data_IF_330270710960
#
_entry.id   IF_330270710960
#
_cell.length_a   1.000
_cell.length_b   1.000
_cell.length_c   1.000
_cell.angle_alpha   90.00
_cell.angle_beta   90.00
_cell.angle_gamma   90.00
#
_symmetry.space_group_name_H-M   'P 1'
#
loop_
_entity.id
_entity.type
_entity.pdbx_description
1 polymer ?
#
# COMPACT_ATOMS: atom_id res chain seq x y z
N UNK A 1 -9.24 -14.54 10.21
CA UNK A 1 -9.21 -14.09 9.11
C UNK A 1 -8.80 -15.82 8.44
N UNK A 2 -9.25 -16.18 7.31
CA UNK A 2 -8.98 -17.43 6.58
C UNK A 2 -7.92 -18.22 6.12
N UNK A 3 -7.01 -18.85 6.07
CA UNK A 3 -5.74 -19.12 5.24
C UNK A 3 -5.51 -19.08 3.95
N UNK A 4 -4.52 -17.94 3.60
CA UNK A 4 -4.55 -17.66 2.01
C UNK A 4 -5.27 -16.48 1.95
N UNK A 5 -6.49 -16.30 2.70
CA UNK A 5 -7.25 -14.81 2.59
C UNK A 5 -5.92 -13.66 2.55
N UNK A 6 -6.17 -12.64 1.99
CA UNK A 6 -5.04 -11.92 2.02
C UNK A 6 -6.15 -10.67 2.57
N UNK A 7 -5.49 -9.60 3.27
CA UNK A 7 -6.20 -8.55 3.79
C UNK A 7 -5.53 -6.90 3.78
N UNK A 8 -6.31 -6.01 3.82
CA UNK A 8 -5.44 -4.66 3.67
C UNK A 8 -4.62 -4.47 5.13
N UNK A 9 -3.47 -3.79 5.25
CA UNK A 9 -2.63 -3.79 6.17
C UNK A 9 -2.70 -2.19 6.10
N UNK A 10 -3.26 -1.43 6.22
CA UNK A 10 -2.55 0.37 6.54
C UNK A 10 -1.64 0.64 7.11
N UNK A 11 -0.86 1.76 6.55
CA UNK A 11 0.74 1.46 6.69
C UNK A 11 0.64 3.13 6.70
N UNK A 12 1.76 3.77 7.60
CA UNK A 12 2.07 5.30 6.90
C UNK A 12 3.20 5.24 5.85
N UNK A 13 3.26 5.99 5.43
CA UNK A 13 3.94 6.31 3.87
C UNK A 13 4.10 7.93 4.22
N UNK A 14 5.39 8.19 4.04
CA UNK A 14 6.52 9.35 3.46
C UNK A 14 6.22 9.49 2.10
N UNK A 15 5.82 10.42 1.25
CA UNK A 15 5.17 10.47 0.09
C UNK A 15 6.26 12.18 -0.85
N UNK A 16 6.61 11.94 -0.81
CA UNK A 16 7.20 12.71 -2.53
C UNK A 16 5.54 13.70 -3.19
N UNK A 17 5.20 14.60 -2.66
CA UNK A 17 4.34 15.37 -3.50
C UNK A 17 4.87 15.85 -4.66
N UNK A 18 4.72 15.61 -5.91
CA UNK A 18 5.51 16.50 -7.33
C UNK A 18 4.65 17.11 -7.97
N UNK A 19 5.13 18.23 -8.43
CA UNK A 19 3.90 19.71 -8.50
C UNK A 19 3.36 19.48 -9.85
N UNK A 20 2.94 18.05 -10.40
CA UNK A 20 2.35 17.70 -11.31
C UNK A 20 1.09 16.83 -10.52
N UNK A 21 1.04 16.80 -9.45
CA UNK A 21 0.26 15.77 -8.56
C UNK A 21 0.65 14.54 -8.07
N UNK A 22 1.25 14.09 -9.22
CA UNK A 22 1.68 12.76 -8.91
C UNK A 22 2.71 12.06 -7.22
N UNK A 23 1.87 11.24 -6.86
CA UNK A 23 2.29 10.75 -5.55
C UNK A 23 3.69 9.65 -5.75
N UNK A 24 4.93 10.37 -5.09
CA UNK A 24 5.34 9.07 -4.87
C UNK A 24 6.07 8.52 -3.95
N UNK A 25 5.44 7.41 -3.10
CA UNK A 25 6.29 6.80 -1.77
C UNK A 25 7.51 6.80 -1.94
N UNK A 26 8.35 7.14 -0.77
CA UNK A 26 9.83 6.82 -0.50
C UNK A 26 10.00 5.76 1.11
N UNK A 27 9.27 6.22 1.69
CA UNK A 27 9.80 5.10 2.97
C UNK A 27 7.72 4.56 3.36
N UNK A 28 7.45 3.20 3.93
CA UNK A 28 6.61 2.65 4.26
C UNK A 28 7.37 2.57 5.89
N UNK A 29 6.38 2.74 6.90
CA UNK A 29 6.68 2.64 8.20
C UNK A 29 5.34 1.56 8.60
N UNK A 30 5.56 0.17 9.09
CA UNK A 30 4.69 -0.39 9.12
C UNK A 30 4.37 -0.72 10.89
N UNK A 31 3.43 -1.27 10.94
CA UNK A 31 2.66 -1.32 12.05
C UNK A 31 3.17 -1.30 13.60
N UNK A 32 4.38 -1.85 13.37
CA UNK A 32 5.63 -2.32 14.46
C UNK A 32 6.22 -1.09 14.65
N UNK A 33 6.22 0.17 13.82
CA UNK A 33 7.52 0.51 13.97
C UNK A 33 8.90 1.07 12.07
N UNK A 34 8.84 -0.35 12.70
CA UNK A 34 10.00 -0.74 11.28
C UNK A 34 9.76 -0.33 9.93
N UNK A 35 11.07 0.95 9.41
CA UNK A 35 10.74 1.59 8.66
C UNK A 35 11.29 0.73 7.20
N UNK A 36 11.29 0.74 5.96
CA UNK A 36 11.72 0.49 5.02
C UNK A 36 11.30 1.49 3.69
N UNK A 37 12.66 0.96 2.94
CA UNK A 37 13.21 2.56 2.35
C UNK A 37 12.58 1.93 0.70
N UNK A 38 12.18 2.67 -0.08
CA UNK A 38 11.53 2.71 -1.24
C UNK A 38 12.12 3.13 -2.19
N UNK A 39 13.25 1.87 -2.54
CA UNK A 39 14.52 2.11 -3.81
C UNK A 39 13.72 2.62 -4.89
N UNK A 40 13.03 2.25 -5.52
CA UNK A 40 12.07 3.02 -7.00
C UNK A 40 10.60 2.52 -6.71
N UNK A 41 10.00 3.63 -7.30
CA UNK A 41 8.58 3.08 -7.81
C UNK A 41 8.70 2.91 -9.41
N UNK A 42 8.08 1.77 -9.80
CA UNK A 42 8.38 1.31 -10.86
C UNK A 42 7.33 1.63 -12.07
N UNK A 43 5.95 1.47 -11.54
CA UNK A 43 4.65 1.66 -12.21
C UNK A 43 4.04 1.82 -11.29
N UNK A 44 2.91 2.77 -11.53
CA UNK A 44 1.75 3.53 -11.08
C UNK A 44 0.22 3.28 -11.88
N UNK A 45 -0.41 2.81 -11.50
CA UNK A 45 -1.78 2.44 -12.34
C UNK A 45 -3.24 2.14 -11.24
N UNK A 46 -3.81 3.17 -12.09
CA UNK A 46 -5.39 2.48 -11.41
C UNK A 46 -5.88 1.15 -11.46
N UNK A 47 -5.70 0.22 -10.38
CA UNK A 47 -6.61 -1.39 -10.31
C UNK A 47 -7.10 -1.25 -9.14
N UNK A 48 -8.10 -2.32 -8.97
CA UNK A 48 -9.06 -3.13 -8.46
C UNK A 48 -7.92 -3.68 -7.13
N UNK A 49 -8.25 -3.44 -6.24
CA UNK A 49 -7.13 -4.60 -5.29
C UNK A 49 -8.14 -5.39 -5.37
N UNK A 50 -7.31 -6.95 -5.94
CA UNK A 50 -7.50 -7.74 -6.19
C UNK A 50 -8.19 -8.87 -5.22
N UNK A 51 -7.51 -8.91 -4.59
CA UNK A 51 -7.77 -9.78 -3.05
C UNK A 51 -8.28 -9.50 -2.04
N UNK A 52 -8.29 -7.67 -1.43
CA UNK A 52 -8.79 -7.05 -0.60
C UNK A 52 -9.46 -6.48 -0.73
N UNK A 53 -10.26 -5.98 -1.78
CA UNK A 53 -11.10 -4.85 -2.14
C UNK A 53 -11.28 -4.01 -2.26
N UNK A 54 -11.76 -3.08 -3.13
CA UNK A 54 -11.52 -1.55 -3.08
C UNK A 54 -10.78 -0.94 -4.57
N UNK A 55 -11.74 0.12 -4.79
CA UNK A 55 -11.26 1.20 -5.92
C UNK A 55 -9.72 1.91 -5.66
N UNK A 56 -8.40 2.06 -6.35
CA UNK A 56 -7.48 2.88 -6.14
C UNK A 56 -6.60 2.49 -7.19
N UNK A 57 -5.44 3.09 -5.99
CA UNK A 57 -4.02 2.67 -7.49
C UNK A 57 -3.18 2.02 -6.89
N UNK A 58 -2.44 1.32 -7.82
CA UNK A 58 -1.70 0.54 -7.15
C UNK A 58 -0.05 0.91 -7.46
N UNK A 59 0.55 0.71 -6.69
CA UNK A 59 2.42 1.17 -7.10
C UNK A 59 2.89 -0.09 -7.17
N UNK A 60 3.79 -0.27 -8.40
CA UNK A 60 4.65 -1.42 -7.91
C UNK A 60 6.32 -0.58 -7.52
N UNK A 61 6.53 -1.04 -6.83
CA UNK A 61 7.18 -0.41 -6.10
C UNK A 61 8.88 -1.69 -5.28
N UNK A 62 9.75 -1.52 -5.53
CA UNK A 62 11.29 -1.94 -4.74
C UNK A 62 11.87 -1.58 -3.57
N UNK A 63 11.71 -2.38 -3.14
CA UNK A 63 11.82 -2.84 -1.18
C UNK A 63 13.21 -3.64 -1.23
N UNK A 64 14.10 -3.11 -0.67
CA UNK A 64 15.48 -4.26 -0.68
C UNK A 64 15.98 -5.24 -1.74
N UNK A 65 15.61 -4.54 -2.79
CA UNK A 65 16.15 -5.44 -4.01
C UNK A 65 14.72 -5.73 -4.67
N UNK A 66 13.53 -6.12 -4.13
CA UNK A 66 12.42 -6.91 -4.25
C UNK A 66 11.59 -6.33 -4.78
N UNK A 67 10.54 -6.83 -5.97
CA UNK A 67 9.14 -6.15 -6.27
C UNK A 67 8.20 -6.35 -5.27
N UNK A 68 6.94 -5.46 -5.07
CA UNK A 68 6.17 -5.71 -4.22
C UNK A 68 5.00 -4.66 -4.94
N UNK A 69 3.86 -4.79 -3.78
CA UNK A 69 2.35 -3.91 -4.17
C UNK A 69 2.46 -2.86 -3.05
N UNK A 70 2.27 -1.49 -3.16
CA UNK A 70 2.13 -0.65 -2.49
C UNK A 70 0.19 -0.04 -3.61
N UNK A 71 -0.51 0.59 -1.94
CA UNK A 71 -1.92 0.56 -3.17
C UNK A 71 -2.43 2.06 -1.76
N UNK A 72 -2.70 2.75 -2.73
CA UNK A 72 -3.69 4.13 -2.13
C UNK A 72 -5.19 4.11 -2.67
N UNK A 73 -5.88 3.83 -1.36
CA UNK A 73 -7.33 4.10 -1.58
C UNK A 73 -7.91 5.23 -1.64
N UNK A 74 -8.42 5.91 -2.25
CA UNK A 74 -9.27 7.30 -1.76
C UNK A 74 -10.33 6.83 -0.88
N UNK A 75 -10.72 8.40 -0.55
CA UNK A 75 -11.50 8.42 1.04
C UNK A 75 -12.96 8.40 -0.16
N UNK A 76 -14.12 8.32 0.20
CA UNK A 76 -15.42 8.05 -0.38
C UNK A 76 -16.04 9.94 0.21
N UNK A 77 -15.50 10.39 1.42
CA UNK A 77 -16.13 11.34 1.78
C UNK A 77 -15.62 12.74 0.70
N UNK A 78 -16.16 13.67 0.63
CA UNK A 78 -16.32 14.96 0.33
C UNK A 78 -15.77 15.95 1.13
N UNK A 79 -15.72 15.97 2.03
CA UNK A 79 -15.26 16.88 2.89
C UNK A 79 -14.22 16.17 4.32
N UNK A 80 -13.48 16.99 4.86
CA UNK A 80 -12.38 16.81 5.90
C UNK A 80 -11.04 16.61 5.10
N UNK A 81 -10.37 15.81 5.75
CA UNK A 81 -8.61 16.16 6.28
C UNK A 81 -8.30 14.86 5.24
N UNK A 82 -9.16 13.71 5.40
CA UNK A 82 -8.69 12.31 4.92
C UNK A 82 -8.69 12.13 3.31
N UNK A 83 -7.97 12.58 2.65
CA UNK A 83 -8.07 12.53 1.36
C UNK A 83 -8.07 10.76 0.71
N UNK A 84 -7.57 9.79 1.65
CA UNK A 84 -7.34 8.14 1.41
C UNK A 84 -5.99 7.62 2.31
N UNK A 85 -6.30 6.78 1.89
CA UNK A 85 -4.92 5.76 2.89
C UNK A 85 -4.33 4.80 1.88
N UNK A 86 -2.91 4.51 2.41
CA UNK A 86 -2.29 3.59 2.38
C UNK A 86 -2.06 2.47 2.62
N UNK A 87 -2.23 1.04 1.97
CA UNK A 87 -2.27 -0.05 2.32
C UNK A 87 -1.55 -0.96 1.56
N UNK A 88 -1.23 -1.95 2.31
CA UNK A 88 -0.47 -3.03 1.76
C UNK A 88 -1.35 -4.80 2.02
N UNK A 89 -1.28 -5.47 0.77
CA UNK A 89 -1.70 -6.78 0.78
C UNK A 89 -1.46 -7.66 1.85
N UNK A 90 -1.45 -8.30 2.91
CA UNK A 90 -1.19 -9.44 3.93
C UNK A 90 -1.70 -10.49 3.87
N UNK A 91 -0.63 -11.14 3.34
CA UNK A 91 -1.73 -12.87 3.66
C UNK A 91 -1.51 -13.47 4.41
N UNK A 92 -2.83 -14.16 5.21
CA UNK A 92 -2.26 -15.26 6.41
C UNK A 92 -1.73 -16.25 6.11
N UNK A 93 -0.14 -16.23 6.65
CA UNK A 93 0.10 -17.91 6.93
C UNK A 93 -0.20 -18.98 6.66
N UNK A 94 0.12 -19.88 5.92
CA UNK A 94 -0.80 -21.00 5.88
C UNK A 94 -0.21 -22.21 7.28
N UNK A 95 0.69 -21.45 7.76
CA UNK A 95 1.55 -22.51 8.80
C UNK A 95 1.15 -21.51 10.24
N UNK A 96 0.22 -20.74 9.88
CA UNK A 96 -0.73 -20.33 11.59
C UNK A 96 -1.38 -21.35 11.87
N UNK A 97 -1.99 -22.67 11.49
CA UNK A 97 -2.77 -23.60 12.06
C UNK A 97 -2.39 -24.63 12.50
N UNK A 98 -0.87 -24.83 12.81
CA UNK A 98 -0.14 -26.04 13.51
C UNK A 98 0.52 -25.44 14.67
#
# INVERSE_FOLDING_TARGET
MLPGEAYKVYVSVFVEHRSDGTMLPREIIWEDGQKYEIDRVIDIRPAYAAKAGGQGDRYTIQVNGARTYLYFERSTNLTGNTIGRWFVERKVPLRDLL
#
